data_IF_230897320272
#
_entry.id   IF_230897320272
#
_cell.length_a   1.000
_cell.length_b   1.000
_cell.length_c   1.000
_cell.angle_alpha   90.00
_cell.angle_beta   90.00
_cell.angle_gamma   90.00
#
_symmetry.space_group_name_H-M   'P 1'
#
loop_
_entity.id
_entity.type
_entity.pdbx_description
1 polymer ?
#
# COMPACT_ATOMS: atom_id res chain seq x y z
N UNK A 1 1.38 11.10 -0.24
CA UNK A 1 2.27 10.01 -1.72
C UNK A 1 2.00 11.27 -3.37
N UNK A 2 0.96 11.43 -3.88
CA UNK A 2 0.77 12.18 -4.62
C UNK A 2 2.14 13.52 -5.04
N UNK A 3 1.38 14.43 -3.85
CA UNK A 3 2.33 15.17 -3.79
C UNK A 3 4.24 15.36 -3.47
N UNK A 4 4.36 14.01 -2.87
CA UNK A 4 5.76 13.68 -2.60
C UNK A 4 6.30 13.75 -3.85
N UNK A 5 5.71 12.71 -4.25
CA UNK A 5 6.24 11.86 -6.15
C UNK A 5 6.17 13.22 -7.19
N UNK A 6 5.49 13.92 -6.79
CA UNK A 6 5.58 15.42 -7.58
C UNK A 6 6.81 16.08 -7.36
N UNK A 7 7.59 15.43 -6.36
CA UNK A 7 8.39 16.30 -6.10
C UNK A 7 10.17 15.65 -6.10
N UNK A 8 9.66 14.22 -6.34
CA UNK A 8 10.71 13.35 -5.96
C UNK A 8 11.03 12.92 -7.44
N UNK A 9 9.73 12.50 -7.99
CA UNK A 9 9.72 11.31 -9.41
C UNK A 9 8.65 11.92 -9.82
N UNK A 10 8.09 12.96 -10.64
CA UNK A 10 7.52 13.29 -11.73
C UNK A 10 6.41 12.40 -12.51
N UNK A 11 7.50 11.43 -13.17
CA UNK A 11 7.16 9.91 -13.86
C UNK A 11 6.03 9.60 -12.98
N UNK A 12 6.13 8.93 -12.05
CA UNK A 12 5.77 7.92 -11.21
C UNK A 12 4.36 8.37 -10.90
N UNK A 13 3.92 9.83 -10.72
CA UNK A 13 2.69 10.42 -10.81
C UNK A 13 1.16 9.71 -10.89
N UNK A 14 1.59 9.50 -12.30
CA UNK A 14 0.47 8.68 -13.73
C UNK A 14 0.24 8.03 -12.81
N UNK A 15 1.18 6.57 -13.29
CA UNK A 15 1.49 4.90 -13.03
C UNK A 15 0.68 4.58 -11.38
N UNK A 16 1.51 5.69 -10.87
CA UNK A 16 0.58 5.19 -9.22
C UNK A 16 -0.56 5.54 -9.27
N UNK A 17 -0.94 6.66 -9.72
CA UNK A 17 -2.81 7.53 -9.61
C UNK A 17 -3.73 6.26 -10.46
N UNK A 18 -3.35 5.31 -11.19
CA UNK A 18 -3.90 4.84 -11.87
C UNK A 18 -3.99 3.40 -11.63
N UNK A 19 -3.30 2.89 -10.57
CA UNK A 19 -2.63 1.86 -10.85
C UNK A 19 -3.51 1.94 -9.25
N UNK A 20 -2.89 2.45 -7.90
CA UNK A 20 -3.50 2.60 -6.82
C UNK A 20 -5.39 2.57 -7.09
N UNK A 21 -5.41 3.50 -7.74
CA UNK A 21 -6.79 3.29 -8.19
C UNK A 21 -7.44 1.68 -8.51
N UNK A 22 -6.97 0.63 -9.24
CA UNK A 22 -7.58 -0.57 -9.88
C UNK A 22 -7.33 -0.92 -8.00
N UNK A 23 -5.94 -1.18 -7.47
CA UNK A 23 -5.69 -1.86 -6.63
C UNK A 23 -6.64 -1.46 -5.74
N UNK A 24 -6.90 -0.24 -4.98
CA UNK A 24 -8.43 -0.31 -3.86
C UNK A 24 -9.45 -0.44 -4.14
N UNK A 25 -9.92 -0.62 -5.73
CA UNK A 25 -10.89 -1.42 -6.21
C UNK A 25 -11.19 -3.24 -5.53
N UNK A 26 -9.92 -3.67 -5.59
CA UNK A 26 -9.83 -5.07 -5.24
C UNK A 26 -9.93 -5.37 -3.99
N UNK A 27 -8.76 -4.41 -2.73
CA UNK A 27 -8.95 -4.27 -1.55
C UNK A 27 -10.44 -4.39 -0.65
N UNK A 28 -11.37 -2.98 -1.72
CA UNK A 28 -12.54 -3.15 -1.15
C UNK A 28 -13.39 -4.37 -1.48
N UNK A 29 -13.09 -4.43 -2.59
CA UNK A 29 -14.45 -5.68 -2.69
C UNK A 29 -13.59 -6.74 -1.85
N UNK A 30 -12.65 -6.55 -1.79
CA UNK A 30 -12.52 -8.47 -0.32
C UNK A 30 -12.09 -7.50 1.15
N UNK A 31 -12.88 -6.74 1.08
CA UNK A 31 -12.68 -5.80 2.66
C UNK A 31 -12.28 -6.46 3.48
N UNK A 32 -13.30 -7.60 3.96
CA UNK A 32 -13.86 -8.73 5.07
C UNK A 32 -12.39 -9.09 5.17
N UNK A 33 -11.31 -9.76 3.83
CA UNK A 33 -10.73 -10.75 4.47
C UNK A 33 -9.01 -10.08 4.88
N UNK A 34 -9.19 -8.47 4.33
CA UNK A 34 -8.06 -8.24 4.69
C UNK A 34 -8.00 -7.79 6.02
N UNK A 35 -6.89 -7.74 6.38
CA UNK A 35 -6.58 -7.02 8.09
C UNK A 35 -5.64 -5.68 7.93
N UNK A 36 -5.98 -4.72 8.34
CA UNK A 36 -5.05 -3.42 8.15
C UNK A 36 -4.54 -3.27 9.61
N UNK A 37 -3.71 -2.70 8.86
CA UNK A 37 -2.20 -2.16 10.20
C UNK A 37 -1.90 -1.14 9.89
N UNK A 38 -1.92 -0.54 11.07
CA UNK A 38 -0.72 0.91 11.15
C UNK A 38 0.48 0.79 11.57
N UNK A 39 1.64 1.83 10.85
CA UNK A 39 2.74 1.74 11.61
C UNK A 39 2.99 1.85 12.93
N UNK A 40 4.44 1.80 14.07
CA UNK A 40 4.45 2.04 15.31
C UNK A 40 3.81 3.13 15.75
N UNK A 41 3.78 4.47 14.81
CA UNK A 41 3.26 5.87 15.40
C UNK A 41 1.94 5.74 15.15
N UNK A 42 1.01 4.92 14.44
CA UNK A 42 -0.13 4.77 14.69
C UNK A 42 -0.65 5.99 13.57
N UNK A 43 0.11 6.51 12.89
CA UNK A 43 -0.83 8.05 12.23
C UNK A 43 -1.52 7.11 11.19
N UNK A 44 -3.24 7.94 11.26
CA UNK A 44 -4.07 7.58 10.53
C UNK A 44 -3.57 8.22 9.05
N UNK A 45 -2.76 9.32 8.51
CA UNK A 45 -2.69 9.72 7.48
C UNK A 45 -1.03 8.64 7.42
N UNK A 46 -0.56 7.62 7.52
CA UNK A 46 0.41 7.07 7.21
C UNK A 46 0.21 5.73 6.38
N UNK A 47 0.89 5.32 5.90
CA UNK A 47 0.55 3.66 4.98
C UNK A 47 0.00 2.92 5.40
N UNK A 48 -1.19 2.59 5.52
CA UNK A 48 -1.51 0.96 5.80
C UNK A 48 -1.13 -0.27 5.04
N UNK A 49 -0.51 -1.13 5.85
CA UNK A 49 -0.44 -2.21 5.71
C UNK A 49 -1.69 -3.26 5.47
N UNK A 50 -1.69 -3.97 4.39
CA UNK A 50 -2.86 -4.73 4.18
C UNK A 50 -2.85 -5.95 4.21
N UNK A 51 -2.63 -6.92 5.82
CA UNK A 51 -2.54 -8.38 5.41
C UNK A 51 -3.69 -9.53 4.51
N UNK A 52 -3.56 -10.57 3.91
CA UNK A 52 -3.83 -10.98 3.83
C UNK A 52 -3.22 -12.64 3.51
N UNK A 53 -3.84 -13.75 3.43
CA UNK A 53 -3.34 -14.60 3.28
C UNK A 53 -3.24 -15.30 1.78
N UNK A 54 -2.55 -16.06 1.30
CA UNK A 54 -2.21 -17.26 -0.08
C UNK A 54 -3.64 -17.77 -0.27
N UNK A 55 -3.66 -18.81 -1.63
CA UNK A 55 -4.78 -19.46 -1.69
C UNK A 55 -4.59 -20.59 -0.96
N UNK A 56 -3.48 -20.69 -0.30
CA UNK A 56 -3.10 -21.85 0.87
C UNK A 56 -3.79 -21.77 2.26
N UNK A 57 -4.71 -20.07 2.31
CA UNK A 57 -5.21 -19.86 3.61
C UNK A 57 -3.92 -19.66 4.62
N UNK A 58 -3.17 -20.21 4.74
CA UNK A 58 -2.17 -20.55 5.99
C UNK A 58 -0.61 -19.29 5.58
N UNK A 59 -0.71 -19.11 4.82
CA UNK A 59 0.46 -18.07 4.37
C UNK A 59 0.28 -16.49 4.74
N UNK A 60 0.81 -15.81 5.12
CA UNK A 60 0.27 -14.51 5.49
C UNK A 60 1.26 -13.45 4.42
N UNK A 61 0.93 -13.10 3.44
CA UNK A 61 1.56 -11.32 3.09
C UNK A 61 0.92 -10.47 3.25
N UNK A 62 1.59 -9.01 3.44
CA UNK A 62 1.33 -7.83 3.43
C UNK A 62 1.74 -7.07 1.88
N UNK A 63 1.03 -6.49 1.72
CA UNK A 63 0.58 -5.68 0.87
C UNK A 63 1.10 -3.99 1.38
N UNK A 64 2.37 -3.18 0.32
CA UNK A 64 2.73 -2.29 1.00
C UNK A 64 2.52 -1.19 -0.51
N UNK A 65 2.57 0.09 -0.58
CA UNK A 65 2.51 1.00 -1.91
C UNK A 65 4.27 1.03 -1.79
N UNK A 66 4.59 0.40 -3.07
CA UNK A 66 6.29 0.83 -3.30
C UNK A 66 6.30 2.64 -3.22
N UNK A 67 5.30 3.04 -3.88
CA UNK A 67 5.78 4.26 -4.00
C UNK A 67 4.86 5.14 -2.46
N UNK A 68 4.99 4.41 -1.69
CA UNK A 68 5.08 5.24 -0.05
C UNK A 68 6.27 4.96 0.75
N UNK A 69 6.97 3.55 0.27
CA UNK A 69 7.98 3.43 1.27
C UNK A 69 9.57 4.01 0.41
N UNK A 70 10.65 3.95 1.67
CA UNK A 70 11.73 4.66 0.66
C UNK A 70 12.80 3.36 1.31
N UNK A 71 13.56 2.58 0.78
CA UNK A 71 14.59 2.07 1.12
C UNK A 71 15.83 2.51 2.00
N UNK A 72 16.05 2.15 2.94
CA UNK A 72 17.12 2.24 3.81
C UNK A 72 17.85 0.97 3.69
N UNK A 73 19.22 1.18 3.69
CA UNK A 73 20.60 0.26 3.71
C UNK A 73 21.18 0.23 4.77
N UNK A 74 20.64 -0.83 5.89
CA UNK A 74 22.12 -0.41 6.81
C UNK A 74 23.38 -0.63 6.59
#
# INVERSE_FOLDING_TARGET
>A
IKARLEETDPDRVKPFMAGAQEEVKKVLANFKNYQFFTGESMNPDGMVGLLDYREDGITPFMLFFKDGLVEEKC
#
